data_IF_602851679879
#
_entry.id   IF_602851679879
#
_cell.length_a   1.000
_cell.length_b   1.000
_cell.length_c   1.000
_cell.angle_alpha   90.00
_cell.angle_beta   90.00
_cell.angle_gamma   90.00
#
_symmetry.space_group_name_H-M   'P 1'
#
loop_
_entity.id
_entity.type
_entity.pdbx_description
1 polymer ?
#
# COMPACT_ATOMS: atom_id res chain seq x y z
N UNK A 1 -32.03 -20.39 20.05
CA UNK A 1 -31.41 -19.87 18.30
C UNK A 1 -31.28 -18.84 17.47
N UNK A 2 -32.38 -17.67 17.81
CA UNK A 2 -32.59 -16.51 17.34
C UNK A 2 -31.24 -15.78 18.15
N UNK A 3 -30.96 -16.06 19.43
CA UNK A 3 -30.12 -15.09 20.28
C UNK A 3 -29.01 -16.14 19.90
N UNK A 4 -28.55 -16.65 19.31
CA UNK A 4 -27.23 -17.12 19.58
C UNK A 4 -27.00 -16.89 18.24
N UNK A 5 -27.54 -16.93 16.49
CA UNK A 5 -27.33 -16.07 15.77
C UNK A 5 -26.87 -14.46 15.62
N UNK A 6 -28.10 -14.02 16.68
CA UNK A 6 -27.50 -12.24 16.85
C UNK A 6 -26.16 -12.40 17.33
N UNK A 7 -26.16 -12.92 18.56
CA UNK A 7 -24.55 -12.90 19.04
C UNK A 7 -23.69 -13.13 18.16
N UNK A 8 -23.78 -14.28 17.13
CA UNK A 8 -22.76 -14.50 15.98
C UNK A 8 -22.35 -13.15 15.37
N UNK A 9 -23.98 -12.60 14.37
CA UNK A 9 -23.98 -11.41 13.89
C UNK A 9 -23.46 -10.18 14.36
N UNK A 10 -23.72 -10.21 15.43
CA UNK A 10 -22.96 -8.91 16.46
C UNK A 10 -21.50 -9.31 16.40
N UNK A 11 -20.89 -10.64 16.78
CA UNK A 11 -19.45 -10.83 16.51
C UNK A 11 -18.97 -10.77 15.09
N UNK A 12 -19.72 -10.90 14.44
CA UNK A 12 -19.25 -10.62 12.47
C UNK A 12 -19.57 -8.80 12.02
N UNK A 13 -20.48 -8.34 12.98
CA UNK A 13 -20.23 -6.94 12.69
C UNK A 13 -19.15 -5.96 13.68
N UNK A 14 -18.17 -6.71 14.60
CA UNK A 14 -17.11 -6.32 14.94
C UNK A 14 -16.03 -6.49 13.79
N UNK A 15 -15.84 -5.20 13.04
CA UNK A 15 -15.05 -5.27 11.70
C UNK A 15 -14.14 -4.32 12.40
N UNK A 16 -13.08 -5.37 13.09
CA UNK A 16 -11.61 -4.87 13.54
C UNK A 16 -11.09 -4.85 12.48
N UNK A 17 -10.56 -3.69 12.42
CA UNK A 17 -9.43 -3.36 11.36
C UNK A 17 -8.07 -4.65 11.35
N UNK A 18 -7.43 -4.56 9.93
CA UNK A 18 -6.74 -5.96 10.33
C UNK A 18 -5.41 -5.39 11.15
N UNK A 19 -5.07 -6.15 11.78
CA UNK A 19 -3.90 -6.35 12.47
C UNK A 19 -2.03 -6.27 11.99
N UNK A 20 -1.62 -5.77 12.43
CA UNK A 20 -0.29 -5.71 11.53
C UNK A 20 0.47 -6.92 10.53
N UNK A 21 -0.30 -7.58 11.51
CA UNK A 21 0.14 -8.84 11.25
C UNK A 21 -0.37 -9.60 10.23
N UNK A 22 -1.63 -9.15 10.02
CA UNK A 22 -2.50 -9.35 8.74
C UNK A 22 -2.27 -8.38 7.55
N UNK A 23 -2.01 -7.35 8.13
CA UNK A 23 -1.43 -6.57 6.88
C UNK A 23 -0.18 -6.95 6.02
N UNK A 24 1.10 -7.05 7.35
CA UNK A 24 2.53 -7.69 6.25
C UNK A 24 2.02 -9.33 5.79
N UNK A 25 1.22 -9.62 6.15
CA UNK A 25 0.83 -11.57 5.52
C UNK A 25 0.13 -10.87 4.28
N UNK A 26 -0.60 -9.93 3.80
CA UNK A 26 -0.87 -9.15 2.50
C UNK A 26 -0.30 -9.10 1.57
N UNK A 27 0.61 -8.27 2.51
CA UNK A 27 2.27 -7.75 1.39
C UNK A 27 3.28 -8.91 0.98
N UNK A 28 3.35 -9.95 1.84
CA UNK A 28 4.01 -11.06 1.66
C UNK A 28 3.63 -11.82 0.47
N UNK A 29 2.06 -11.48 0.19
CA UNK A 29 1.37 -12.29 -0.96
C UNK A 29 1.79 -11.32 -2.27
N UNK A 30 1.57 -10.14 -2.19
CA UNK A 30 1.64 -9.14 -2.92
C UNK A 30 2.96 -9.08 -4.00
N UNK A 31 4.02 -9.19 -2.69
CA UNK A 31 5.42 -9.23 -3.22
C UNK A 31 5.62 -10.57 -3.99
N UNK A 32 5.53 -11.95 -3.59
CA UNK A 32 5.57 -12.99 -4.38
C UNK A 32 5.26 -13.07 -5.56
N UNK A 33 4.00 -12.26 -6.08
CA UNK A 33 3.73 -11.91 -7.24
C UNK A 33 4.15 -10.96 -7.66
N UNK A 34 4.48 -9.65 -7.61
CA UNK A 34 5.00 -8.58 -8.20
C UNK A 34 6.70 -8.62 -8.48
N UNK A 35 7.90 -9.22 -7.51
CA UNK A 35 9.10 -9.66 -7.81
C UNK A 35 9.27 -10.51 -8.69
N UNK A 36 9.01 -11.23 -8.81
CA UNK A 36 9.05 -12.23 -10.02
C UNK A 36 8.45 -12.44 -11.67
N UNK A 37 7.81 -11.03 -11.36
CA UNK A 37 6.98 -10.64 -12.46
C UNK A 37 7.99 -8.92 -12.76
N UNK A 38 8.93 -8.73 -12.34
CA UNK A 38 9.44 -7.53 -12.95
C UNK A 38 11.13 -8.24 -12.19
N UNK A 39 11.55 -9.36 -12.17
CA UNK A 39 12.67 -9.65 -12.10
C UNK A 39 13.63 -8.57 -11.32
N UNK A 40 13.07 -8.08 -10.11
CA UNK A 40 13.73 -7.74 -8.80
C UNK A 40 14.31 -8.47 -7.75
N UNK A 41 15.56 -8.53 -7.65
CA UNK A 41 16.15 -8.91 -6.84
C UNK A 41 15.61 -8.32 -5.42
N UNK A 42 15.71 -9.05 -4.23
CA UNK A 42 15.37 -9.08 -2.99
C UNK A 42 16.28 -7.63 -2.02
N UNK A 43 17.56 -7.69 -2.86
CA UNK A 43 18.55 -6.60 -1.96
C UNK A 43 18.14 -5.04 -2.54
N UNK A 44 17.22 -5.23 -4.11
CA UNK A 44 17.16 -3.85 -4.14
C UNK A 44 15.59 -3.47 -3.75
N UNK A 45 14.71 -4.30 -2.79
CA UNK A 45 13.41 -3.89 -2.37
C UNK A 45 13.25 -4.07 -1.07
N UNK A 46 14.32 -5.14 -0.21
CA UNK A 46 14.25 -5.16 0.99
C UNK A 46 14.27 -3.98 1.75
N UNK A 47 14.99 -3.02 1.52
CA UNK A 47 15.41 -1.91 2.13
C UNK A 47 14.53 -0.14 1.83
N UNK A 48 13.35 -1.09 1.05
CA UNK A 48 12.45 0.32 0.77
C UNK A 48 11.52 0.86 2.03
N UNK A 49 11.70 -0.61 3.33
CA UNK A 49 11.02 0.01 4.74
C UNK A 49 11.84 0.84 5.62
N UNK A 50 13.22 0.96 5.06
CA UNK A 50 14.46 1.65 5.57
C UNK A 50 14.46 3.05 4.82
N UNK A 51 13.93 3.51 4.12
CA UNK A 51 14.22 4.66 2.96
C UNK A 51 15.03 4.36 2.15
N UNK A 52 15.61 3.75 1.56
CA UNK A 52 16.46 2.87 0.57
C UNK A 52 15.59 3.26 -0.84
N UNK A 53 15.46 4.16 -1.73
CA UNK A 53 14.82 4.37 -2.69
C UNK A 53 15.59 3.86 -3.90
N UNK A 54 16.07 2.86 -4.83
CA UNK A 54 17.03 2.89 -5.53
C UNK A 54 16.26 3.44 -7.02
N UNK A 55 16.75 4.05 -7.60
CA UNK A 55 16.34 4.06 -9.30
C UNK A 55 16.35 3.38 -9.87
N UNK A 56 15.77 2.51 -10.30
CA UNK A 56 16.11 1.56 -11.54
C UNK A 56 14.41 1.20 -11.77
N UNK A 57 14.08 0.44 -13.36
CA UNK A 57 13.06 0.92 -13.88
C UNK A 57 12.21 -0.66 -13.13
N UNK A 58 12.73 -2.24 -12.64
CA UNK A 58 12.51 -3.10 -12.01
C UNK A 58 11.75 -2.88 -10.59
N UNK A 59 12.46 -1.99 -9.85
CA UNK A 59 12.00 -1.32 -8.25
C UNK A 59 11.07 -0.71 -8.28
N UNK A 60 10.95 0.17 -9.64
CA UNK A 60 9.68 1.26 -9.84
C UNK A 60 8.71 0.84 -10.53
N UNK A 61 9.12 -0.28 -11.24
CA UNK A 61 7.42 -1.42 -12.14
C UNK A 61 7.30 -2.18 -10.43
N UNK A 62 7.66 -2.52 -9.86
CA UNK A 62 7.40 -3.54 -8.61
C UNK A 62 6.55 -3.03 -8.03
N UNK A 63 6.36 -1.65 -7.45
CA UNK A 63 6.00 -0.51 -6.45
C UNK A 63 4.34 -0.43 -7.59
N UNK A 64 4.59 -0.19 -9.24
CA UNK A 64 3.30 0.05 -10.09
C UNK A 64 3.21 -0.93 -9.79
N UNK A 65 3.55 -2.43 -10.05
CA UNK A 65 2.46 -4.13 -9.76
C UNK A 65 1.67 -3.86 -8.21
N UNK A 66 2.71 -3.65 -7.11
CA UNK A 66 2.08 -3.94 -6.09
C UNK A 66 0.85 -3.07 -5.51
N UNK A 67 0.75 -1.92 -6.23
CA UNK A 67 -0.60 -0.65 -6.30
C UNK A 67 -1.66 -1.07 -7.02
N UNK A 68 -1.32 -1.76 -8.67
CA UNK A 68 -1.83 -2.48 -9.09
C UNK A 68 -2.71 -3.66 -8.63
N UNK A 69 -2.45 -4.40 -7.76
CA UNK A 69 -3.14 -5.53 -7.26
C UNK A 69 -3.48 -4.69 -6.03
N UNK A 70 -3.29 -3.82 -5.29
CA UNK A 70 -4.07 -3.73 -4.79
C UNK A 70 -5.49 -2.24 -4.91
N UNK A 71 -5.44 -2.85 -6.32
CA UNK A 71 -6.30 -1.97 -6.87
C UNK A 71 -6.15 -0.08 -6.99
N UNK A 72 -5.71 0.19 -6.51
CA UNK A 72 -4.91 1.56 -6.71
C UNK A 72 -4.83 2.52 -7.33
N UNK A 73 -4.95 1.58 -9.09
CA UNK A 73 -4.26 2.16 -10.53
C UNK A 73 -5.94 1.77 -11.06
N UNK A 74 -5.82 3.05 -11.32
CA UNK A 74 -7.36 2.98 -12.80
C UNK A 74 -6.66 2.99 -13.95
N UNK A 75 -7.03 2.96 -15.43
CA UNK A 75 -6.57 3.80 -16.59
C UNK A 75 -5.50 4.20 -16.66
N UNK A 76 -4.46 3.31 -16.31
CA UNK A 76 -2.74 3.92 -15.90
C UNK A 76 -2.98 5.02 -15.43
N UNK A 77 -3.28 5.59 -14.27
CA UNK A 77 -2.93 6.78 -13.19
C UNK A 77 -3.29 5.69 -11.60
N UNK A 78 -2.71 6.36 -11.07
CA UNK A 78 -2.85 6.20 -9.45
C UNK A 78 -4.40 7.16 -9.21
N UNK A 79 -5.32 6.13 -7.85
CA UNK A 79 -6.60 6.58 -7.79
C UNK A 79 -6.28 6.59 -5.96
N UNK A 80 -6.30 7.45 -5.72
CA UNK A 80 -6.39 8.23 -4.47
C UNK A 80 -7.56 7.59 -3.60
N UNK A 81 -8.35 7.98 -3.88
CA UNK A 81 -10.06 7.74 -4.11
C UNK A 81 -9.42 5.97 -3.12
N UNK A 82 -9.55 5.44 -3.82
CA UNK A 82 -9.42 3.91 -4.11
C UNK A 82 -8.11 3.84 -2.89
N UNK A 83 -7.16 4.44 -3.22
CA UNK A 83 -5.80 4.13 -2.06
C UNK A 83 -5.92 4.61 -0.71
N UNK A 84 -7.36 5.43 -0.16
CA UNK A 84 -7.70 5.99 0.74
C UNK A 84 -8.57 5.11 1.75
N UNK A 85 -9.65 4.23 0.33
CA UNK A 85 -10.34 2.90 0.87
C UNK A 85 -9.29 2.01 1.14
N UNK A 86 -8.47 1.57 0.61
CA UNK A 86 -7.66 0.60 1.16
C UNK A 86 -7.45 0.64 2.57
N UNK A 87 -6.62 1.89 2.49
CA UNK A 87 -6.23 2.70 3.95
C UNK A 87 -7.28 2.43 5.08
N UNK A 88 -8.85 2.43 5.28
CA UNK A 88 -9.96 2.70 6.01
C UNK A 88 -9.97 1.05 6.10
N UNK A 89 -9.53 0.55 5.46
CA UNK A 89 -10.43 -1.14 4.88
C UNK A 89 -9.21 -2.01 5.63
N UNK A 90 -7.81 -1.74 5.46
CA UNK A 90 -6.63 -2.37 6.12
C UNK A 90 -5.87 -2.05 6.74
N UNK A 91 -6.04 -0.91 7.97
CA UNK A 91 -4.73 -0.38 8.72
C UNK A 91 -5.36 -0.03 10.06
N UNK A 92 -4.89 0.01 10.89
CA UNK A 92 -5.09 -0.05 12.13
C UNK A 92 -5.74 1.28 12.43
N UNK A 93 -6.86 1.64 13.38
CA UNK A 93 -7.60 2.83 13.56
C UNK A 93 -6.13 4.36 13.69
N UNK A 94 -5.17 3.84 14.69
CA UNK A 94 -4.02 4.50 15.03
C UNK A 94 -3.23 5.19 13.72
N UNK A 95 -2.91 4.35 12.84
CA UNK A 95 -2.53 4.53 11.77
C UNK A 95 -2.99 5.27 10.36
N UNK A 96 -4.41 5.56 10.07
CA UNK A 96 -5.15 5.45 8.96
C UNK A 96 -5.26 7.13 8.94
N UNK A 97 -5.56 7.98 9.67
CA UNK A 97 -5.33 9.53 10.24
C UNK A 97 -4.12 9.79 9.59
N UNK A 98 -3.00 9.53 9.75
CA UNK A 98 -1.57 9.79 9.78
C UNK A 98 -1.29 9.12 7.92
N UNK A 99 -1.67 8.22 7.85
CA UNK A 99 -1.63 7.52 6.63
C UNK A 99 -1.84 8.66 5.74
N UNK A 100 -3.20 8.31 5.56
CA UNK A 100 -4.31 9.32 4.62
C UNK A 100 -2.99 11.37 4.21
N UNK A 101 -2.64 11.62 5.55
CA UNK A 101 -1.98 12.61 5.59
C UNK A 101 -0.63 12.77 4.66
N UNK A 102 -0.05 11.78 5.19
CA UNK A 102 1.00 11.78 4.19
C UNK A 102 0.72 11.50 2.53
N UNK A 103 -0.35 10.54 2.34
CA UNK A 103 -0.48 10.56 1.43
C UNK A 103 -0.99 11.50 0.22
N UNK A 104 -2.00 12.51 0.75
CA UNK A 104 -2.35 13.29 0.62
C UNK A 104 -1.77 15.00 0.11
N UNK A 105 -0.89 14.91 0.97
CA UNK A 105 0.73 15.59 1.01
C UNK A 105 1.02 15.62 -0.36
N UNK A 106 1.28 14.08 -0.61
CA UNK A 106 1.99 13.27 -1.96
C UNK A 106 1.08 13.74 -3.23
N UNK A 107 -0.47 13.57 -3.05
CA UNK A 107 -1.52 13.64 -4.51
C UNK A 107 -0.94 14.27 -5.36
N UNK A 108 -0.17 15.31 -5.27
CA UNK A 108 0.20 15.56 -7.57
C UNK A 108 1.34 15.03 -7.68
N UNK A 109 2.24 14.78 -6.53
CA UNK A 109 3.41 14.00 -7.10
C UNK A 109 3.76 13.11 -8.39
N UNK A 110 2.57 12.38 -8.65
CA UNK A 110 2.21 11.30 -9.64
C UNK A 110 1.85 12.26 -11.10
N UNK A 111 1.46 13.48 -11.00
CA UNK A 111 1.28 14.43 -11.98
C UNK A 111 2.57 14.65 -13.04
N UNK A 112 3.65 15.10 -12.80
CA UNK A 112 4.89 14.67 -13.15
C UNK A 112 5.42 14.05 -14.21
N UNK A 113 5.15 12.63 -13.60
CA UNK A 113 5.81 11.38 -14.65
C UNK A 113 4.01 10.96 -15.27
N UNK A 114 4.95 10.80 -16.60
CA UNK A 114 4.22 10.05 -17.67
C UNK A 114 3.44 8.43 -17.70
N UNK A 115 5.10 8.03 -16.76
CA UNK A 115 4.99 6.55 -16.98
C UNK A 115 4.73 6.15 -15.54
N UNK A 116 3.78 5.14 -15.50
CA UNK A 116 3.06 4.34 -14.30
C UNK A 116 3.93 3.67 -12.86
N UNK A 117 5.37 3.41 -13.66
CA UNK A 117 6.04 2.76 -12.69
C UNK A 117 7.06 4.04 -12.50
N UNK A 118 7.37 5.15 -12.93
CA UNK A 118 8.12 6.23 -12.32
C UNK A 118 6.79 7.12 -11.39
N UNK A 119 5.86 7.22 -11.75
CA UNK A 119 5.01 7.87 -11.38
C UNK A 119 4.46 7.41 -9.47
N UNK A 120 4.06 6.23 -9.50
CA UNK A 120 4.51 5.16 -8.24
C UNK A 120 5.30 5.33 -7.56
N UNK A 121 6.69 5.38 -8.49
CA UNK A 121 8.03 5.08 -7.49
C UNK A 121 8.26 6.62 -6.49
N UNK A 122 7.60 7.77 -7.40
CA UNK A 122 8.15 9.07 -6.32
C UNK A 122 6.85 9.16 -5.35
N UNK A 123 5.79 9.16 -5.76
CA UNK A 123 4.67 9.01 -5.00
C UNK A 123 5.05 8.45 -3.37
N UNK A 124 5.46 7.14 -3.63
CA UNK A 124 5.83 5.79 -2.84
C UNK A 124 7.14 6.49 -2.15
N UNK A 125 8.03 6.97 -2.18
CA UNK A 125 9.11 7.77 -1.95
C UNK A 125 8.67 9.11 -1.35
N UNK A 126 7.69 10.24 -1.88
CA UNK A 126 7.21 11.25 -1.15
C UNK A 126 6.02 10.69 0.28
N UNK A 127 5.51 9.53 0.14
CA UNK A 127 4.87 9.45 1.45
C UNK A 127 6.09 8.73 2.08
N UNK A 128 7.09 7.71 2.14
CA UNK A 128 7.48 7.74 2.99
C UNK A 128 8.99 8.71 3.71
N UNK A 129 9.00 9.65 3.06
CA UNK A 129 9.51 11.22 3.54
C UNK A 129 9.11 12.20 4.12
N UNK A 130 7.72 11.76 4.10
CA UNK A 130 6.35 12.45 5.00
C UNK A 130 6.33 11.96 6.26
N UNK A 131 5.94 10.61 6.46
CA UNK A 131 6.12 9.95 7.74
C UNK A 131 6.79 8.35 7.73
N UNK A 132 8.07 8.65 7.65
CA UNK A 132 9.03 7.64 7.76
C UNK A 132 8.58 6.19 8.47
N UNK A 133 8.14 6.55 9.95
CA UNK A 133 7.90 5.98 11.40
C UNK A 133 6.72 4.81 11.08
N UNK A 134 5.32 5.38 10.29
CA UNK A 134 4.45 4.24 9.95
C UNK A 134 4.53 3.89 8.87
N UNK A 135 5.34 3.99 8.11
CA UNK A 135 5.41 3.58 6.64
C UNK A 135 6.17 1.90 5.99
N UNK A 136 4.92 1.50 5.85
CA UNK A 136 5.06 0.31 5.43
C UNK A 136 4.83 -0.32 3.77
N UNK A 137 6.01 -0.80 2.94
CA UNK A 137 6.03 -1.46 1.49
C UNK A 137 5.89 -2.81 1.58
N UNK A 138 5.32 -3.27 1.22
CA UNK A 138 5.14 -4.87 0.61
C UNK A 138 6.92 -5.06 -0.03
#
# INVERSE_FOLDING_TARGET
MLLAILRFLLFLAVCEAMTMKQIKNTGKMMRKTCQPKNNVADEKIDPLNDGVFIDEKEVKCYMACIMKMANTIKNGKLNFEAAFKQVDLLLPEDLKAPTKEAMNACRKVPDDYKDICDASFHVTKCIYNHNPSIFYFP
#
